data_IF_938951415845
#
_entry.id   IF_938951415845
#
_cell.length_a   1.000
_cell.length_b   1.000
_cell.length_c   1.000
_cell.angle_alpha   90.00
_cell.angle_beta   90.00
_cell.angle_gamma   90.00
#
_symmetry.space_group_name_H-M   'P 1'
#
loop_
_entity.id
_entity.type
_entity.pdbx_description
1 polymer ?
#
# COMPACT_ATOMS: atom_id res chain seq x y z
N UNK A 1 9.28 6.39 -2.22
CA UNK A 1 8.24 6.86 -2.20
C UNK A 1 7.61 8.95 -2.49
N UNK A 2 8.27 9.39 -1.68
CA UNK A 2 8.40 10.72 -1.70
C UNK A 2 8.51 11.44 -2.92
N UNK A 3 9.34 10.74 -4.13
CA UNK A 3 10.03 11.39 -5.21
C UNK A 3 8.34 11.10 -6.29
N UNK A 4 7.85 9.63 -6.03
CA UNK A 4 6.86 9.60 -6.42
C UNK A 4 5.46 10.52 -6.32
N UNK A 5 5.52 10.49 -5.19
CA UNK A 5 4.35 11.48 -4.30
C UNK A 5 4.44 12.92 -5.22
N UNK A 6 5.98 13.64 -5.11
CA UNK A 6 6.04 14.76 -5.72
C UNK A 6 5.88 14.65 -7.50
N UNK A 7 6.34 13.61 -8.11
CA UNK A 7 5.86 13.62 -9.26
C UNK A 7 4.01 13.62 -9.87
N UNK A 8 3.74 12.71 -9.19
CA UNK A 8 2.01 12.78 -9.35
C UNK A 8 0.90 13.89 -8.87
N UNK A 9 1.62 14.61 -7.25
CA UNK A 9 1.41 15.90 -7.23
C UNK A 9 1.57 17.22 -8.48
N UNK A 10 2.69 17.33 -9.06
CA UNK A 10 2.73 18.00 -10.23
C UNK A 10 1.67 17.37 -11.38
N UNK A 11 1.80 16.46 -11.55
CA UNK A 11 1.14 16.31 -12.63
C UNK A 11 -0.80 16.39 -12.17
N UNK A 12 -1.27 16.20 -10.88
CA UNK A 12 -2.53 16.31 -10.81
C UNK A 12 -2.74 18.03 -11.07
N UNK A 13 -1.52 18.66 -10.43
CA UNK A 13 -1.61 20.32 -10.25
C UNK A 13 -1.91 20.98 -11.65
N UNK A 14 -0.78 19.79 -12.92
CA UNK A 14 -1.31 20.52 -14.14
C UNK A 14 -2.60 20.10 -14.62
N UNK A 15 -3.62 19.41 -14.11
CA UNK A 15 -4.72 19.15 -14.59
C UNK A 15 -5.62 19.56 -14.16
N UNK A 16 -5.41 20.73 -12.99
CA UNK A 16 -6.24 21.28 -11.65
C UNK A 16 -7.13 20.71 -10.72
N UNK A 17 -6.78 19.57 -11.05
CA UNK A 17 -7.45 18.56 -9.68
C UNK A 17 -6.62 18.70 -8.21
N UNK A 18 -7.70 18.38 -7.33
CA UNK A 18 -6.98 18.48 -5.79
C UNK A 18 -5.46 17.36 -5.81
N UNK A 19 -4.35 18.39 -5.79
CA UNK A 19 -3.20 17.32 -6.21
C UNK A 19 -2.60 17.04 -4.99
N UNK A 20 -2.82 17.18 -3.84
CA UNK A 20 -2.78 16.83 -2.39
C UNK A 20 -3.28 15.69 -2.32
N UNK A 21 -4.52 15.32 -2.47
CA UNK A 21 -5.20 14.43 -1.91
C UNK A 21 -5.33 12.93 -2.87
N UNK A 22 -4.97 13.55 -4.36
CA UNK A 22 -5.08 12.71 -5.70
C UNK A 22 -3.72 11.91 -5.27
N UNK A 23 -2.41 12.40 -4.89
CA UNK A 23 -1.00 11.99 -4.81
C UNK A 23 -1.07 11.26 -3.87
N UNK A 24 -1.82 11.13 -2.53
CA UNK A 24 -1.39 10.57 -1.02
C UNK A 24 -1.98 9.23 -1.68
N UNK A 25 -3.51 9.35 -2.53
CA UNK A 25 -4.46 8.53 -2.66
C UNK A 25 -3.30 7.44 -3.42
N UNK A 26 -3.03 7.47 -4.77
CA UNK A 26 -1.88 7.01 -5.29
C UNK A 26 -1.04 6.48 -4.58
N UNK A 27 0.13 7.10 -3.92
CA UNK A 27 0.94 6.57 -2.93
C UNK A 27 -0.12 5.81 -1.98
N UNK A 28 -0.76 5.88 -1.32
CA UNK A 28 -1.74 4.80 -0.43
C UNK A 28 -2.15 3.86 -0.63
N UNK A 29 -2.27 3.78 -2.46
CA UNK A 29 -2.73 2.31 -3.20
C UNK A 29 -1.55 1.57 -3.62
N UNK A 30 -0.34 2.44 -3.65
CA UNK A 30 1.06 1.68 -3.92
C UNK A 30 1.16 0.79 -3.26
N UNK A 31 1.27 1.29 -1.71
CA UNK A 31 1.60 0.77 -0.57
C UNK A 31 0.86 -0.34 0.32
N UNK A 32 -0.39 0.08 -0.10
CA UNK A 32 -1.16 -0.67 0.31
C UNK A 32 -1.17 -2.25 -0.38
N UNK A 33 -1.13 -1.81 -2.10
CA UNK A 33 -0.63 -3.11 -2.59
C UNK A 33 0.73 -3.97 -2.30
N UNK A 34 1.67 -3.14 -2.25
CA UNK A 34 3.30 -3.88 -1.64
C UNK A 34 3.42 -4.70 -0.44
N UNK A 35 2.46 -4.01 0.51
CA UNK A 35 2.43 -4.19 1.56
C UNK A 35 1.16 -5.62 1.46
N UNK A 36 0.34 -5.81 1.04
CA UNK A 36 -0.89 -6.75 0.64
C UNK A 36 -0.21 -8.26 1.40
N UNK A 37 0.30 -8.62 0.16
CA UNK A 37 0.79 -9.99 0.90
C UNK A 37 1.35 -10.27 2.39
N UNK A 38 2.29 -9.32 3.22
CA UNK A 38 2.45 -9.99 4.52
C UNK A 38 1.17 -9.94 5.39
N UNK A 39 0.04 -8.60 5.14
CA UNK A 39 -1.29 -8.54 5.71
C UNK A 39 -1.97 -9.75 6.03
N UNK A 40 -1.79 -10.34 4.11
CA UNK A 40 -2.95 -11.06 3.73
C UNK A 40 -1.93 -12.30 4.87
N UNK A 41 -1.07 -12.14 4.88
CA UNK A 41 -0.84 -13.72 5.65
C UNK A 41 -1.00 -13.69 7.37
N UNK A 42 -0.92 -12.22 7.92
CA UNK A 42 -1.15 -12.07 9.37
C UNK A 42 -2.76 -12.29 9.29
N UNK A 43 -3.61 -11.68 8.56
CA UNK A 43 -4.80 -11.69 8.53
C UNK A 43 -4.92 -13.33 8.40
N UNK A 44 -4.68 -14.25 7.43
CA UNK A 44 -4.81 -15.08 7.66
C UNK A 44 -4.66 -16.08 9.07
N UNK A 45 -3.54 -15.73 9.55
CA UNK A 45 -3.36 -16.16 10.99
C UNK A 45 -4.99 -16.11 12.03
N UNK A 46 -5.43 -15.09 11.94
CA UNK A 46 -6.32 -14.70 12.50
C UNK A 46 -8.01 -14.92 11.97
N UNK A 47 -7.96 -15.89 11.00
CA UNK A 47 -9.41 -15.90 10.24
C UNK A 47 -9.44 -17.94 11.06
N UNK A 48 -10.79 -17.67 11.28
CA UNK A 48 -11.36 -18.86 12.15
C UNK A 48 -12.53 -18.77 11.62
N UNK A 49 -13.16 -20.18 11.31
CA UNK A 49 -14.53 -20.43 10.64
C UNK A 49 -15.78 -20.20 11.26
N UNK A 50 -15.60 -20.01 12.85
CA UNK A 50 -16.43 -18.85 13.87
C UNK A 50 -17.11 -17.55 13.91
N UNK A 51 -16.02 -17.10 12.67
CA UNK A 51 -15.94 -15.64 12.74
C UNK A 51 -14.94 -14.98 11.92
N UNK A 52 -16.01 -14.45 11.14
CA UNK A 52 -15.82 -13.31 9.51
C UNK A 52 -15.10 -12.37 9.87
N UNK A 53 -13.95 -11.97 10.97
CA UNK A 53 -13.72 -10.81 11.35
C UNK A 53 -12.33 -10.59 9.88
N UNK A 54 -12.47 -10.77 8.71
CA UNK A 54 -11.46 -11.07 7.55
C UNK A 54 -11.67 -9.71 6.71
N UNK A 55 -12.90 -9.63 7.19
CA UNK A 55 -13.09 -8.26 5.94
C UNK A 55 -12.73 -7.31 7.11
N UNK A 56 -13.03 -7.12 8.10
CA UNK A 56 -12.75 -6.17 9.12
C UNK A 56 -11.65 -6.04 9.62
N UNK A 57 -10.68 -6.69 9.57
CA UNK A 57 -9.00 -6.33 9.48
C UNK A 57 -8.68 -6.04 8.27
N UNK A 58 -9.45 -6.26 6.79
CA UNK A 58 -8.67 -5.31 5.83
C UNK A 58 -9.11 -4.09 5.88
N UNK A 59 -10.41 -3.88 5.86
CA UNK A 59 -10.70 -2.30 6.72
C UNK A 59 -9.76 -1.34 6.97
N UNK A 60 -9.65 -2.20 8.62
CA UNK A 60 -8.56 -1.29 9.38
C UNK A 60 -7.19 -1.22 8.83
N UNK A 61 -7.16 -2.45 8.22
CA UNK A 61 -5.72 -2.25 7.55
C UNK A 61 -6.02 -1.15 6.60
N UNK A 62 -6.76 -1.09 5.68
CA UNK A 62 -6.88 0.13 4.42
C UNK A 62 -6.93 1.55 5.40
N UNK A 63 -7.64 1.83 6.23
CA UNK A 63 -7.71 2.85 6.92
C UNK A 63 -6.74 3.01 7.85
N UNK A 64 -5.80 2.14 8.57
CA UNK A 64 -4.44 2.67 8.59
C UNK A 64 -3.52 3.23 8.03
N UNK A 65 -3.21 2.37 6.74
CA UNK A 65 -2.69 3.02 5.62
C UNK A 65 -3.38 4.50 4.99
N UNK A 66 -3.95 4.55 5.06
CA UNK A 66 -4.32 5.94 4.75
C UNK A 66 -4.15 7.14 5.49
N UNK A 67 -4.29 6.68 7.03
CA UNK A 67 -3.95 7.64 7.79
C UNK A 67 -3.00 7.65 8.23
N UNK A 68 -1.80 6.76 8.14
CA UNK A 68 -0.29 7.05 8.04
C UNK A 68 0.20 7.96 6.69
N UNK A 69 0.00 7.63 5.86
CA UNK A 69 -0.17 8.38 4.70
C UNK A 69 -0.65 9.89 4.19
N UNK A 70 -1.51 10.23 4.97
CA UNK A 70 -2.17 11.34 5.37
C UNK A 70 -1.53 12.16 5.54
N UNK A 71 -1.29 12.06 7.40
CA UNK A 71 -0.47 12.32 8.21
C UNK A 71 0.95 12.95 7.63
N UNK A 72 1.57 11.57 7.06
CA UNK A 72 2.94 11.81 6.81
C UNK A 72 3.11 13.43 5.63
N UNK A 73 2.14 13.15 4.54
CA UNK A 73 2.38 13.84 3.27
C UNK A 73 1.61 15.54 3.58
N UNK A 74 0.52 15.41 4.34
CA UNK A 74 -0.22 16.64 4.53
C UNK A 74 0.86 17.67 5.63
N UNK A 75 1.69 16.91 6.30
CA UNK A 75 3.01 17.75 7.19
C UNK A 75 4.28 17.83 6.65
N UNK A 76 4.44 17.23 5.67
CA UNK A 76 5.76 17.43 4.49
C UNK A 76 5.87 17.93 3.30
N UNK A 77 4.59 17.83 2.38
CA UNK A 77 4.32 18.53 1.34
C UNK A 77 5.54 19.64 0.82
N UNK A 78 5.04 20.41 1.78
CA UNK A 78 6.50 21.37 0.96
C UNK A 78 7.90 21.66 1.02
N UNK A 79 7.91 20.26 1.96
CA UNK A 79 9.64 19.95 2.03
C UNK A 79 9.53 19.03 1.02
N UNK A 80 9.20 18.34 0.82
CA UNK A 80 9.65 17.13 -0.18
C UNK A 80 9.35 18.04 -1.83
N UNK A 81 8.31 19.33 -2.04
CA UNK A 81 8.20 19.86 -3.03
C UNK A 81 9.64 20.60 -3.27
N UNK A 82 9.97 21.43 -2.85
CA UNK A 82 11.68 21.91 -2.66
C UNK A 82 12.37 21.19 -2.53
N UNK A 83 12.75 19.85 -2.06
CA UNK A 83 13.81 18.89 -1.96
C UNK A 83 13.70 18.60 -3.83
N UNK A 84 12.40 18.30 -4.57
CA UNK A 84 12.45 17.47 -5.81
C UNK A 84 12.44 18.57 -6.61
N UNK A 85 12.31 19.97 -6.65
CA UNK A 85 11.92 20.78 -7.58
C UNK A 85 13.08 20.68 -8.66
N UNK A 86 14.57 20.66 -8.45
CA UNK A 86 15.72 20.68 -9.21
C UNK A 86 16.08 19.09 -9.69
N UNK A 87 15.32 18.18 -8.94
CA UNK A 87 15.75 17.17 -9.03
C UNK A 87 16.45 16.62 -10.62
N UNK A 88 17.25 16.34 -10.85
CA UNK A 88 18.15 15.70 -12.22
C UNK A 88 17.24 14.71 -12.67
N UNK A 89 16.41 13.97 -11.81
CA UNK A 89 15.38 12.04 -11.95
C UNK A 89 14.49 13.22 -13.07
N UNK A 90 14.22 14.12 -12.74
CA UNK A 90 12.86 14.62 -13.14
C UNK A 90 13.22 14.81 -14.92
N UNK A 91 13.70 14.65 -15.04
CA UNK A 91 14.19 14.58 -17.16
C UNK A 91 14.11 13.42 -17.32
N UNK A 92 15.09 12.33 -16.27
CA UNK A 92 15.08 10.86 -16.87
C UNK A 92 14.24 10.27 -16.35
N UNK A 93 13.04 10.27 -15.61
CA UNK A 93 12.17 9.52 -15.07
C UNK A 93 11.05 10.01 -16.43
N UNK A 94 10.33 8.92 -17.03
CA UNK A 94 8.98 9.23 -17.85
C UNK A 94 7.82 9.43 -16.74
N UNK A 95 6.70 9.85 -17.16
CA UNK A 95 5.70 10.17 -15.85
C UNK A 95 4.94 8.69 -16.35
N UNK A 96 4.76 8.03 -17.62
CA UNK A 96 4.84 6.67 -17.40
C UNK A 96 4.97 5.74 -16.99
N UNK A 97 6.08 5.23 -16.72
CA UNK A 97 6.93 4.53 -15.58
C UNK A 97 6.18 4.78 -13.86
N UNK A 98 5.83 5.97 -13.90
CA UNK A 98 5.53 6.47 -12.24
C UNK A 98 4.26 6.03 -11.98
N UNK A 99 3.46 5.82 -13.49
CA UNK A 99 1.87 5.76 -13.36
C UNK A 99 2.05 4.27 -13.60
N UNK A 100 3.05 3.79 -14.26
CA UNK A 100 3.01 1.77 -14.32
C UNK A 100 3.34 1.55 -12.99
N UNK A 101 3.53 2.12 -11.79
CA UNK A 101 4.21 1.09 -10.66
C UNK A 101 2.62 1.34 -9.89
N UNK A 102 1.53 1.72 -10.04
CA UNK A 102 0.37 1.22 -9.28
C UNK A 102 0.02 -0.64 -9.92
N UNK A 103 -0.01 -0.24 -11.14
CA UNK A 103 -0.59 -1.34 -12.02
C UNK A 103 0.45 -2.65 -11.46
N UNK A 104 1.88 -1.81 -11.88
CA UNK A 104 2.61 -3.65 -11.32
C UNK A 104 2.95 -3.97 -9.52
N UNK A 105 2.64 -3.30 -8.82
CA UNK A 105 2.33 -3.44 -7.35
C UNK A 105 0.84 -3.96 -7.22
N UNK A 106 -0.16 -4.14 -8.01
CA UNK A 106 -1.14 -4.89 -7.86
C UNK A 106 -1.20 -6.10 -8.06
N UNK A 107 -0.47 -6.23 -9.38
CA UNK A 107 -0.41 -7.57 -10.00
C UNK A 107 0.92 -7.95 -9.05
N UNK A 108 1.82 -7.51 -8.73
CA UNK A 108 2.93 -8.46 -7.60
C UNK A 108 3.02 -8.68 -6.92
N UNK A 109 1.48 -7.73 -5.97
CA UNK A 109 0.95 -7.82 -4.77
C UNK A 109 0.16 -9.12 -4.82
N UNK A 110 -0.81 -9.36 -5.45
CA UNK A 110 -1.59 -10.56 -5.40
C UNK A 110 -0.72 -11.72 -5.74
N UNK A 111 0.30 -11.56 -6.93
CA UNK A 111 0.96 -12.84 -6.90
C UNK A 111 1.97 -13.15 -5.77
N UNK A 112 2.44 -12.26 -5.19
CA UNK A 112 3.59 -12.69 -4.07
C UNK A 112 2.34 -12.88 -2.63
N UNK A 113 1.10 -12.49 -2.34
CA UNK A 113 0.27 -13.33 -1.59
C UNK A 113 -0.20 -14.56 -1.81
N UNK A 114 -0.29 -14.81 -3.52
CA UNK A 114 -0.73 -16.82 -3.71
C UNK A 114 0.48 -17.34 -3.62
N UNK A 115 1.60 -16.75 -3.55
CA UNK A 115 2.91 -17.72 -3.82
C UNK A 115 2.52 -17.75 -1.53
N UNK A 116 2.94 -16.78 -1.22
CA UNK A 116 2.93 -16.98 0.05
C UNK A 116 2.24 -17.78 1.03
N UNK A 117 0.86 -17.55 0.27
CA UNK A 117 -0.24 -18.11 1.30
C UNK A 117 -0.01 -19.62 0.24
N UNK A 118 0.24 -20.27 -0.77
CA UNK A 118 0.29 -21.56 -0.64
C UNK A 118 1.96 -22.28 -0.09
N UNK A 119 2.81 -21.66 -0.33
CA UNK A 119 4.15 -22.05 0.54
C UNK A 119 4.54 -22.01 2.06
N UNK A 120 3.60 -21.41 2.83
CA UNK A 120 3.59 -21.19 4.12
C UNK A 120 2.27 -21.13 4.89
N UNK A 121 1.07 -20.92 4.77
CA UNK A 121 -0.38 -21.02 4.90
C UNK A 121 -0.86 -22.36 4.97
N UNK A 122 -0.76 -22.90 3.58
CA UNK A 122 -1.01 -24.22 3.60
C UNK A 122 -0.48 -25.05 4.00
N UNK A 123 0.88 -25.55 4.09
CA UNK A 123 1.86 -26.45 4.48
C UNK A 123 1.85 -26.61 6.01
N UNK A 124 1.79 -25.70 6.47
CA UNK A 124 2.21 -25.25 7.88
C UNK A 124 1.09 -25.53 8.79
N UNK A 125 -0.49 -25.59 8.21
CA UNK A 125 -1.54 -25.51 8.56
C UNK A 125 -2.15 -24.19 9.44
N UNK A 126 -1.55 -22.75 9.05
CA UNK A 126 -1.69 -21.94 10.11
C UNK A 126 -2.94 -21.02 10.26
N UNK A 127 -3.82 -21.44 9.18
CA UNK A 127 -5.16 -20.92 9.12
C UNK A 127 -5.65 -20.57 10.61
N UNK A 128 -6.14 -19.56 11.30
CA UNK A 128 -6.92 -19.70 12.24
C UNK A 128 -5.94 -20.51 13.84
N UNK A 129 -4.83 -20.59 13.71
CA UNK A 129 -4.05 -21.16 14.74
C UNK A 129 -3.69 -20.25 15.90
N UNK A 130 -3.78 -19.02 15.54
CA UNK A 130 -4.13 -17.81 16.45
C UNK A 130 -4.80 -17.99 17.51
N UNK A 131 -6.16 -18.16 17.31
CA UNK A 131 -6.95 -18.68 18.20
C UNK A 131 -7.19 -20.00 19.16
N UNK A 132 -6.47 -20.99 18.26
CA UNK A 132 -6.14 -22.22 19.41
C UNK A 132 -5.24 -22.13 19.88
N UNK A 133 -3.97 -21.09 19.98
CA UNK A 133 -2.61 -21.07 20.59
C UNK A 133 -3.55 -19.86 22.23
N UNK A 134 -4.62 -19.60 22.01
CA UNK A 134 -5.28 -18.82 23.26
C UNK A 134 -6.16 -19.20 24.01
N UNK A 135 -6.87 -20.30 23.78
CA UNK A 135 -7.73 -20.81 23.97
C UNK A 135 -6.95 -22.33 24.81
N UNK A 136 -5.89 -22.79 24.67
CA UNK A 136 -5.29 -23.45 25.88
C UNK A 136 -4.74 -22.90 26.96
#
# INVERSE_FOLDING_TARGET
MDYIYYRMYVWYKRKNDCAIVNSILFITSVKFFLCFPIMGIVIAFFESDKNNMTLMLYLVYAILMLMHSLIKYIKQTNSILEKYKHSKYNRTIHNYVIYSILPISVIGGILFYVILYKTVIIPYALRGKFFFLIDC
#
